data_IF_423824176373
#
_entry.id   IF_423824176373
#
_cell.length_a   1.000
_cell.length_b   1.000
_cell.length_c   1.000
_cell.angle_alpha   90.00
_cell.angle_beta   90.00
_cell.angle_gamma   90.00
#
_symmetry.space_group_name_H-M   'P 1'
#
loop_
_entity.id
_entity.type
_entity.pdbx_description
1 polymer ?
#
# COMPACT_ATOMS: atom_id res chain seq x y z
N UNK A 1 -29.41 -9.65 2.17
CA UNK A 1 -29.17 -8.54 2.00
C UNK A 1 -27.76 -8.21 2.14
N UNK A 2 -26.93 -9.16 1.03
CA UNK A 2 -25.44 -8.58 0.54
C UNK A 2 -25.26 -6.95 0.58
N UNK A 3 -24.53 -6.72 1.58
CA UNK A 3 -23.61 -5.20 1.15
C UNK A 3 -22.01 -5.44 0.06
N UNK A 4 -22.43 -5.69 -1.39
CA UNK A 4 -21.78 -5.34 -2.01
C UNK A 4 -20.92 -4.65 -2.18
N UNK A 5 -19.91 -4.35 -2.12
CA UNK A 5 -18.81 -3.50 -1.97
C UNK A 5 -18.48 -2.97 -3.39
N UNK A 6 -19.50 -2.11 -3.69
CA UNK A 6 -19.23 -1.23 -5.20
C UNK A 6 -18.11 -0.17 -5.20
N UNK A 7 -16.68 -1.12 -6.13
CA UNK A 7 -15.68 0.05 -5.77
C UNK A 7 -15.57 0.92 -7.09
N UNK A 8 -16.99 1.04 -8.00
CA UNK A 8 -17.38 1.75 -9.39
C UNK A 8 -17.64 3.45 -9.07
N UNK A 9 -17.70 3.73 -7.70
CA UNK A 9 -18.48 5.04 -7.76
C UNK A 9 -17.58 5.87 -6.83
N UNK A 10 -16.01 5.52 -6.35
CA UNK A 10 -15.22 6.13 -5.98
C UNK A 10 -14.44 6.66 -6.89
N UNK A 11 -14.83 8.02 -7.35
CA UNK A 11 -13.92 8.58 -8.98
C UNK A 11 -12.82 9.31 -7.97
N UNK A 12 -12.18 9.23 -7.03
CA UNK A 12 -11.13 9.95 -6.82
C UNK A 12 -9.53 9.22 -7.42
N UNK A 13 -8.83 9.85 -8.43
CA UNK A 13 -8.21 9.33 -9.17
C UNK A 13 -7.23 9.08 -9.17
N UNK A 14 -6.59 8.46 -7.27
CA UNK A 14 -5.65 7.97 -6.54
C UNK A 14 -6.29 7.42 -5.46
N UNK A 15 -5.79 6.91 -4.68
CA UNK A 15 -6.31 6.65 -3.00
C UNK A 15 -6.30 7.94 -2.24
N UNK A 16 -7.50 8.35 -1.56
CA UNK A 16 -6.74 9.61 -0.39
C UNK A 16 -5.49 8.85 0.13
N UNK A 17 -4.47 10.00 0.64
CA UNK A 17 -3.32 9.79 1.41
C UNK A 17 -3.59 8.95 2.62
N UNK A 18 -4.47 9.26 3.10
CA UNK A 18 -5.01 8.30 4.09
C UNK A 18 -5.11 7.37 4.04
N UNK A 19 -6.00 6.39 3.03
CA UNK A 19 -5.81 4.91 3.01
C UNK A 19 -4.65 4.82 2.85
N UNK A 20 -3.15 4.71 2.09
CA UNK A 20 -2.03 4.66 1.84
C UNK A 20 -1.86 4.30 3.03
N UNK A 21 -1.78 5.10 4.15
CA UNK A 21 -0.92 5.13 5.71
C UNK A 21 -1.87 3.65 6.49
N UNK A 22 -3.14 3.71 6.45
CA UNK A 22 -3.51 2.74 6.87
C UNK A 22 -3.11 0.89 6.56
N UNK A 23 -3.14 0.92 4.85
CA UNK A 23 -2.72 -0.25 4.45
C UNK A 23 -1.24 -0.41 4.79
N UNK A 24 -0.17 0.82 4.79
CA UNK A 24 0.91 0.33 4.95
C UNK A 24 1.06 -0.28 6.58
N UNK A 25 0.33 0.44 7.38
CA UNK A 25 0.19 -0.05 8.79
C UNK A 25 0.14 -1.23 9.10
N UNK A 26 -1.00 -1.96 8.57
CA UNK A 26 -1.48 -2.82 8.28
C UNK A 26 -0.39 -4.29 7.97
N UNK A 27 0.08 -3.77 6.55
CA UNK A 27 0.84 -4.58 6.48
C UNK A 27 2.27 -4.36 6.79
N UNK A 28 2.65 -3.13 7.54
CA UNK A 28 4.02 -3.22 8.52
C UNK A 28 3.21 -4.88 9.73
N UNK A 29 2.45 -4.55 10.23
CA UNK A 29 1.94 -5.27 11.72
C UNK A 29 1.89 -6.40 11.38
N UNK A 30 1.69 -7.04 10.50
CA UNK A 30 1.27 -8.55 9.87
C UNK A 30 2.39 -9.33 8.72
N UNK A 31 3.33 -8.34 8.28
CA UNK A 31 4.54 -8.78 7.33
C UNK A 31 5.96 -8.57 7.57
N UNK A 32 5.75 -7.86 8.95
CA UNK A 32 7.11 -6.66 9.20
C UNK A 32 7.74 -6.31 8.15
N UNK A 33 9.13 -6.90 7.66
CA UNK A 33 10.25 -6.51 6.86
C UNK A 33 9.70 -6.83 5.50
N UNK A 34 8.69 -8.02 5.22
CA UNK A 34 7.85 -8.14 3.88
C UNK A 34 6.73 -7.12 3.34
N UNK A 35 6.38 -6.69 4.74
CA UNK A 35 5.41 -5.65 4.07
C UNK A 35 5.29 -5.07 2.50
N UNK A 36 6.57 -4.08 2.14
CA UNK A 36 7.13 -3.77 1.15
C UNK A 36 6.81 -4.35 -0.61
N UNK A 37 6.80 -5.74 -0.33
CA UNK A 37 7.09 -6.65 -1.32
C UNK A 37 6.07 -6.97 -1.14
N UNK A 38 4.71 -7.30 -0.35
CA UNK A 38 3.57 -7.63 -0.49
C UNK A 38 2.56 -6.68 -1.35
N UNK A 39 3.01 -5.35 -0.72
CA UNK A 39 2.17 -4.31 -1.73
C UNK A 39 2.64 -4.40 -3.15
N UNK A 40 4.31 -4.11 -3.49
CA UNK A 40 4.45 -4.64 -4.60
C UNK A 40 4.27 -5.61 -5.58
N UNK A 41 3.51 -6.76 -5.05
CA UNK A 41 2.91 -7.97 -5.69
C UNK A 41 1.58 -7.46 -6.12
N UNK A 42 1.14 -6.90 -5.46
CA UNK A 42 -0.46 -6.35 -5.69
C UNK A 42 -0.47 -5.26 -6.80
N UNK A 43 0.43 -4.46 -6.31
CA UNK A 43 0.62 -3.19 -7.71
C UNK A 43 0.81 -3.85 -8.96
N UNK A 44 1.75 -5.12 -8.83
CA UNK A 44 2.14 -5.80 -10.34
C UNK A 44 0.76 -6.34 -10.47
N UNK A 45 0.60 -7.20 -9.47
CA UNK A 45 -1.06 -7.71 -9.70
C UNK A 45 -1.73 -6.76 -10.96
N UNK A 46 -2.06 -5.86 -10.01
CA UNK A 46 -3.10 -4.92 -10.52
C UNK A 46 -3.16 -4.51 -12.43
N UNK A 47 -1.89 -4.39 -11.82
CA UNK A 47 -0.85 -3.46 -13.64
C UNK A 47 -1.05 -4.50 -14.66
N UNK A 48 -1.24 -5.45 -14.48
CA UNK A 48 -1.19 -7.04 -15.26
C UNK A 48 -2.25 -7.50 -15.78
N UNK A 49 -3.37 -6.51 -14.66
CA UNK A 49 -4.57 -7.13 -14.99
C UNK A 49 -5.09 -5.41 -15.70
N UNK A 50 -4.54 -4.76 -16.17
CA UNK A 50 -4.68 -3.63 -16.63
C UNK A 50 -6.01 -2.59 -15.59
N UNK A 51 -5.89 -2.59 -14.39
CA UNK A 51 -6.54 -2.24 -12.87
C UNK A 51 -5.48 -1.21 -12.83
N UNK A 52 -5.03 0.21 -13.54
CA UNK A 52 -4.21 1.20 -13.20
C UNK A 52 -4.38 1.69 -11.96
N UNK A 53 -5.45 1.86 -11.22
CA UNK A 53 -5.59 2.84 -10.50
C UNK A 53 -5.86 2.10 -9.08
N UNK A 54 -5.74 0.85 -8.94
CA UNK A 54 -5.56 -0.01 -7.60
C UNK A 54 -3.89 -0.26 -8.22
N UNK A 55 -3.12 -0.26 -9.05
CA UNK A 55 -1.57 -0.59 -9.49
C UNK A 55 -0.83 0.51 -8.46
N UNK A 56 -1.43 1.79 -8.84
CA UNK A 56 -0.87 3.11 -8.23
C UNK A 56 -1.09 3.14 -7.01
N UNK A 57 -1.91 2.71 -6.62
CA UNK A 57 -2.74 2.71 -4.91
C UNK A 57 -1.15 1.18 -4.48
N UNK A 58 -1.54 0.73 -4.75
CA UNK A 58 -0.63 -0.43 -4.20
C UNK A 58 1.01 0.00 -4.45
N UNK A 59 1.70 0.44 -5.37
CA UNK A 59 3.07 1.13 -5.60
C UNK A 59 3.06 2.10 -4.29
N UNK A 60 2.16 3.21 -4.08
CA UNK A 60 2.11 4.25 -3.26
C UNK A 60 1.97 3.68 -1.48
N UNK A 61 1.71 2.40 -1.57
CA UNK A 61 1.82 1.96 -0.02
C UNK A 61 3.33 1.18 0.08
N UNK A 62 3.80 0.24 -1.23
CA UNK A 62 5.30 0.02 -0.89
C UNK A 62 6.29 0.53 -0.79
N UNK A 63 5.95 2.23 -1.49
CA UNK A 63 7.28 3.11 -1.36
C UNK A 63 6.96 3.75 0.25
N UNK A 64 6.00 3.90 0.65
CA UNK A 64 5.72 4.09 2.38
C UNK A 64 5.74 3.75 3.54
N UNK A 65 6.15 1.94 3.03
CA UNK A 65 6.37 0.83 3.88
C UNK A 65 7.90 0.95 3.62
N UNK A 66 8.81 1.39 2.71
CA UNK A 66 10.19 1.56 2.26
C UNK A 66 10.69 2.41 2.92
N UNK A 67 9.93 3.67 3.21
CA UNK A 67 10.00 5.08 3.40
C UNK A 67 10.52 5.41 5.13
N UNK A 68 9.48 4.19 5.62
CA UNK A 68 9.40 3.89 7.20
C UNK A 68 10.39 2.99 7.56
N UNK A 69 10.71 1.80 6.80
CA UNK A 69 11.99 1.21 7.13
C UNK A 69 13.18 1.76 7.10
N UNK A 70 13.33 2.58 6.18
CA UNK A 70 14.57 3.47 5.91
C UNK A 70 14.80 4.41 7.55
N UNK A 71 13.80 5.18 7.99
CA UNK A 71 13.32 5.76 8.87
C UNK A 71 14.30 4.84 10.33
N UNK A 72 13.63 4.05 10.32
CA UNK A 72 13.36 2.93 11.39
C UNK A 72 14.94 2.41 11.63
N UNK A 73 15.77 2.12 10.58
CA UNK A 73 17.04 1.73 10.50
C UNK A 73 17.94 3.07 10.81
N UNK A 74 17.45 4.16 10.10
CA UNK A 74 18.32 5.22 10.67
C UNK A 74 18.31 5.77 12.24
N UNK A 75 17.00 5.52 12.66
CA UNK A 75 16.83 5.90 13.87
C UNK A 75 17.48 4.91 14.61
N UNK A 76 17.91 3.49 14.34
CA UNK A 76 18.32 2.34 15.55
C UNK A 76 19.98 2.76 15.03
N UNK A 77 20.28 3.04 14.31
CA UNK A 77 21.90 3.45 13.81
C UNK A 77 22.23 4.72 14.68
N UNK A 78 21.18 6.02 14.91
CA UNK A 78 21.60 6.67 16.08
C UNK A 78 21.75 6.66 17.39
N UNK A 79 21.21 5.98 18.29
CA UNK A 79 21.34 4.97 19.68
C UNK A 79 22.52 4.58 19.73
#
# INVERSE_FOLDING_TARGET
>A
MTTGWHPEEDTTPSPAPRDVEFMAAVLEGRHGWLAADVADFFSTYHSQHGDTGRSWAWAGVAELVRQRTVQRIEQAEAL
#
